data_IF_567384125849
#
_entry.id   IF_567384125849
#
_cell.length_a   1.000
_cell.length_b   1.000
_cell.length_c   1.000
_cell.angle_alpha   90.00
_cell.angle_beta   90.00
_cell.angle_gamma   90.00
#
_symmetry.space_group_name_H-M   'P 1'
#
loop_
_entity.id
_entity.type
_entity.pdbx_description
1 polymer ?
#
# COMPACT_ATOMS: atom_id res chain seq x y z
N UNK A 1 67.70 21.31 1.56
CA UNK A 1 66.59 21.26 2.70
C UNK A 1 66.26 20.36 3.22
N UNK A 2 66.83 20.37 4.10
CA UNK A 2 66.88 19.42 5.47
C UNK A 2 65.66 18.97 5.93
N UNK A 3 64.49 17.47 5.53
CA UNK A 3 63.27 16.79 6.35
C UNK A 3 63.84 17.04 7.70
N UNK A 4 63.67 17.27 8.44
CA UNK A 4 63.62 16.67 9.66
C UNK A 4 62.68 15.86 9.98
N UNK A 5 62.51 14.50 9.96
CA UNK A 5 62.15 13.40 10.19
C UNK A 5 61.09 13.56 11.64
N UNK A 6 59.58 13.33 11.68
CA UNK A 6 58.81 13.80 12.67
C UNK A 6 59.00 12.44 13.31
N UNK A 7 59.74 13.28 14.71
CA UNK A 7 59.99 12.29 15.83
C UNK A 7 59.14 11.18 16.54
N UNK A 8 59.53 10.26 16.73
CA UNK A 8 58.88 8.66 17.17
C UNK A 8 57.51 9.45 18.61
N UNK A 9 58.10 10.10 19.25
CA UNK A 9 56.82 11.14 20.04
C UNK A 9 55.54 11.27 19.33
N UNK A 10 55.80 12.14 18.19
CA UNK A 10 54.76 13.11 17.89
C UNK A 10 54.11 11.84 16.79
N UNK A 11 54.88 11.19 15.96
CA UNK A 11 53.93 9.42 16.14
C UNK A 11 52.41 8.87 16.47
N UNK A 12 53.11 8.52 17.76
CA UNK A 12 52.68 7.88 18.94
C UNK A 12 51.87 9.03 19.33
N UNK A 13 52.00 9.99 19.80
CA UNK A 13 50.61 11.39 19.79
C UNK A 13 49.20 11.35 18.69
N UNK A 14 49.86 11.30 17.38
CA UNK A 14 48.84 11.36 16.14
C UNK A 14 48.50 9.68 16.29
N UNK A 15 48.84 8.70 16.44
CA UNK A 15 47.87 7.55 16.90
C UNK A 15 47.51 7.91 18.10
N UNK A 16 47.67 7.65 19.02
CA UNK A 16 46.55 8.30 20.54
C UNK A 16 45.50 9.06 19.72
N UNK A 17 45.82 10.39 19.80
CA UNK A 17 44.61 11.32 19.17
C UNK A 17 43.28 10.30 18.21
N UNK A 18 43.85 10.10 17.40
CA UNK A 18 43.13 9.03 15.95
C UNK A 18 42.41 7.84 16.85
N UNK A 19 43.06 7.25 17.51
CA UNK A 19 42.41 6.41 18.62
C UNK A 19 41.26 6.78 19.19
N UNK A 20 41.56 7.82 20.12
CA UNK A 20 40.38 8.95 21.01
C UNK A 20 39.29 9.52 20.09
N UNK A 21 39.88 9.86 18.90
CA UNK A 21 38.72 10.32 17.83
C UNK A 21 37.76 9.09 17.54
N UNK A 22 38.33 7.86 16.88
CA UNK A 22 37.75 6.94 16.85
C UNK A 22 36.77 6.47 17.71
N UNK A 23 37.15 6.13 19.08
CA UNK A 23 37.01 6.20 20.36
C UNK A 23 35.30 6.74 20.83
N UNK A 24 35.93 8.12 20.67
CA UNK A 24 34.66 9.36 20.78
C UNK A 24 33.42 9.18 19.40
N UNK A 25 33.96 8.75 18.72
CA UNK A 25 32.94 8.51 17.34
C UNK A 25 32.10 7.63 17.62
N UNK A 26 32.27 6.62 17.78
CA UNK A 26 31.52 5.00 18.36
C UNK A 26 30.96 5.56 19.62
N UNK A 27 31.60 6.10 20.38
CA UNK A 27 30.13 6.50 21.75
C UNK A 27 29.41 7.67 20.97
N UNK A 28 29.70 8.32 20.91
CA UNK A 28 28.36 9.61 19.71
C UNK A 28 27.58 8.78 18.70
N UNK A 29 27.90 7.87 18.23
CA UNK A 29 27.25 6.93 17.64
C UNK A 29 26.05 6.16 18.52
N UNK A 30 26.71 5.35 19.36
CA UNK A 30 25.72 4.80 20.20
C UNK A 30 24.49 5.99 21.11
N UNK A 31 24.96 7.12 21.49
CA UNK A 31 24.25 7.77 21.86
C UNK A 31 23.08 8.28 21.45
N UNK A 32 23.47 8.46 19.61
CA UNK A 32 22.47 8.72 18.55
C UNK A 32 21.67 7.30 18.53
N UNK A 33 21.84 6.14 18.32
CA UNK A 33 20.87 5.10 18.57
C UNK A 33 20.29 4.94 19.21
N UNK A 34 20.92 5.31 20.92
CA UNK A 34 19.79 4.98 21.71
C UNK A 34 18.88 6.28 21.96
N UNK A 35 18.81 7.39 21.54
CA UNK A 35 18.12 8.42 21.20
C UNK A 35 16.82 8.78 20.45
N UNK A 36 17.21 7.95 19.18
CA UNK A 36 16.73 7.26 18.18
C UNK A 36 15.51 6.72 18.55
N UNK A 37 16.22 5.45 19.53
CA UNK A 37 14.79 4.68 19.82
C UNK A 37 14.29 4.98 21.02
N UNK A 38 14.47 5.94 22.02
CA UNK A 38 13.73 6.74 22.83
C UNK A 38 12.95 7.28 22.43
N UNK A 39 13.10 7.79 21.11
CA UNK A 39 12.07 8.86 20.30
C UNK A 39 11.00 8.06 19.80
N UNK A 40 11.45 6.61 19.48
CA UNK A 40 10.56 5.83 18.42
C UNK A 40 9.06 5.34 19.38
N UNK A 41 9.91 4.80 21.02
CA UNK A 41 9.12 4.51 21.61
C UNK A 41 8.21 5.46 22.00
N UNK A 42 8.54 6.54 22.31
CA UNK A 42 7.51 7.82 22.69
C UNK A 42 6.45 8.21 21.59
N UNK A 43 7.14 7.77 20.25
CA UNK A 43 6.23 8.01 19.08
C UNK A 43 5.14 7.14 18.99
N UNK A 44 5.72 5.85 19.55
CA UNK A 44 4.93 4.32 19.18
C UNK A 44 3.84 4.75 19.93
N UNK A 45 3.65 5.39 21.54
CA UNK A 45 3.19 5.55 22.59
C UNK A 45 1.81 6.71 22.12
N UNK A 46 2.40 7.75 22.01
CA UNK A 46 1.83 8.69 21.03
C UNK A 46 0.75 8.10 19.70
N UNK A 47 0.89 7.75 18.94
CA UNK A 47 0.23 7.01 18.47
C UNK A 47 -0.47 6.07 18.65
N UNK A 48 -0.11 4.98 19.33
CA UNK A 48 -1.43 4.50 20.35
C UNK A 48 -2.57 5.24 20.94
N UNK A 49 -2.07 6.44 21.89
CA UNK A 49 -3.05 7.11 22.33
C UNK A 49 -3.80 7.70 21.45
N UNK A 50 -3.24 8.22 20.21
CA UNK A 50 -4.07 8.93 18.83
C UNK A 50 -5.18 8.23 18.25
N UNK A 51 -4.84 6.90 18.09
CA UNK A 51 -5.46 6.20 17.21
C UNK A 51 -6.63 5.36 18.08
N UNK A 52 -6.19 5.14 19.44
CA UNK A 52 -7.43 4.60 20.37
C UNK A 52 -8.17 5.86 20.56
N UNK A 53 -8.20 7.24 20.74
CA UNK A 53 -9.19 8.45 20.64
C UNK A 53 -9.76 8.54 19.26
N UNK A 54 -8.72 8.29 18.03
CA UNK A 54 -9.63 8.27 16.98
C UNK A 54 -10.32 7.07 16.18
N UNK A 55 -10.53 5.79 17.10
CA UNK A 55 -10.93 4.51 16.44
C UNK A 55 -12.13 5.03 15.57
N UNK A 56 -13.25 5.43 15.82
CA UNK A 56 -14.13 5.55 15.38
C UNK A 56 -14.29 6.36 14.38
N UNK A 57 -13.56 7.28 13.77
CA UNK A 57 -12.93 8.48 12.75
C UNK A 57 -12.50 7.68 11.78
N UNK A 58 -11.51 6.49 12.39
CA UNK A 58 -10.24 5.76 11.22
C UNK A 58 -11.68 4.92 10.57
N UNK A 59 -12.19 4.37 11.31
CA UNK A 59 -12.98 3.42 10.94
C UNK A 59 -14.80 4.65 9.65
N UNK A 60 -14.64 5.23 10.50
CA UNK A 60 -15.92 5.97 9.49
C UNK A 60 -15.65 6.49 8.24
N UNK A 61 -14.40 7.24 8.53
CA UNK A 61 -13.90 7.89 7.06
C UNK A 61 -13.16 7.49 6.29
N UNK A 62 -13.06 7.19 5.22
CA UNK A 62 -12.42 6.64 4.71
C UNK A 62 -10.72 7.98 4.25
N UNK A 63 -11.28 8.67 4.07
CA UNK A 63 -10.02 9.74 4.06
C UNK A 63 -8.87 10.05 4.91
N UNK A 64 -9.77 10.06 6.15
CA UNK A 64 -8.83 9.73 7.19
C UNK A 64 -8.13 8.51 7.65
N UNK A 65 -8.51 7.35 7.25
CA UNK A 65 -7.76 6.51 7.21
C UNK A 65 -6.03 6.25 6.45
N UNK A 66 -6.98 6.86 5.02
CA UNK A 66 -5.97 6.65 4.24
C UNK A 66 -4.26 7.84 4.89
N UNK A 67 -4.77 8.83 5.54
CA UNK A 67 -3.82 9.57 6.06
C UNK A 67 -3.16 9.07 7.30
N UNK A 68 -3.97 8.50 8.26
CA UNK A 68 -3.28 7.66 9.47
C UNK A 68 -2.53 6.51 8.90
N UNK A 69 -2.77 6.20 7.56
CA UNK A 69 -1.99 5.24 7.16
C UNK A 69 -0.47 5.45 6.45
N UNK A 70 -0.54 6.76 5.83
CA UNK A 70 0.32 7.51 5.01
C UNK A 70 1.58 7.71 6.61
N UNK A 71 0.63 8.19 7.46
CA UNK A 71 1.73 8.67 9.09
C UNK A 71 2.58 7.38 9.46
N UNK A 72 1.58 6.00 9.76
CA UNK A 72 2.58 4.96 10.34
C UNK A 72 3.18 4.46 9.08
N UNK A 73 3.31 4.66 7.86
CA UNK A 73 3.84 4.10 6.57
C UNK A 73 5.18 4.96 6.64
N UNK A 74 5.42 6.37 6.59
CA UNK A 74 6.35 6.98 6.65
C UNK A 74 7.30 6.73 7.84
N UNK A 75 7.36 6.29 9.01
CA UNK A 75 8.07 5.69 10.22
C UNK A 75 8.34 4.02 9.83
N UNK A 76 7.78 3.56 8.67
CA UNK A 76 8.21 2.00 8.81
C UNK A 76 7.15 1.13 9.76
N UNK A 77 6.03 2.17 9.85
CA UNK A 77 5.44 0.81 10.94
C UNK A 77 4.16 0.63 9.71
N UNK A 78 3.90 -0.75 9.90
CA UNK A 78 2.72 -1.00 9.13
C UNK A 78 1.54 -1.56 9.83
N UNK A 79 0.38 -0.95 10.02
CA UNK A 79 -0.94 -1.44 11.26
C UNK A 79 -1.54 -2.26 10.36
N UNK A 80 -1.07 -3.18 9.74
CA UNK A 80 -1.46 -4.04 9.02
C UNK A 80 -1.17 -5.70 8.65
N UNK A 81 0.63 -5.36 9.14
CA UNK A 81 1.52 -6.19 8.73
C UNK A 81 1.52 -7.62 9.92
N UNK A 82 1.18 -7.63 10.87
CA UNK A 82 0.93 -8.66 12.13
C UNK A 82 -0.67 -9.11 12.48
N UNK A 83 -1.22 -9.44 13.15
CA UNK A 83 -2.86 -9.83 13.96
C UNK A 83 -2.31 -9.90 15.10
N UNK A 84 -0.92 -10.34 15.49
CA UNK A 84 -0.38 -10.01 17.02
C UNK A 84 0.22 -8.58 16.83
N UNK A 85 0.13 -7.82 15.84
CA UNK A 85 0.96 -6.51 15.86
C UNK A 85 0.10 -5.86 17.28
N UNK A 86 0.68 -5.13 17.70
CA UNK A 86 0.50 -4.21 18.65
C UNK A 86 -0.86 -2.93 18.12
N UNK A 87 -1.13 -2.93 16.69
CA UNK A 87 -1.54 -2.04 16.20
C UNK A 87 -3.07 -2.56 15.39
N UNK A 88 -3.12 -4.26 15.31
CA UNK A 88 -4.40 -4.80 14.63
C UNK A 88 -5.40 -5.36 16.14
N UNK A 89 -4.30 -5.24 17.40
CA UNK A 89 -5.38 -5.49 18.22
C UNK A 89 -5.66 -4.63 19.37
N UNK A 90 -4.94 -3.38 19.12
CA UNK A 90 -5.64 -2.06 19.90
C UNK A 90 -6.86 -1.32 18.86
N UNK A 91 -6.22 -1.61 17.39
CA UNK A 91 -7.31 -0.60 16.73
C UNK A 91 -8.23 -1.45 16.00
N UNK A 92 -8.55 -2.46 15.83
CA UNK A 92 -8.80 -3.55 14.80
C UNK A 92 -9.22 -3.33 13.04
N UNK A 93 -7.65 -2.28 12.75
CA UNK A 93 -7.68 -2.17 11.49
C UNK A 93 -7.51 -3.44 10.64
N UNK A 94 -6.97 -4.13 11.52
CA UNK A 94 -6.03 -5.50 10.69
C UNK A 94 -7.81 -6.35 10.46
N UNK A 95 -8.70 -6.65 11.36
CA UNK A 95 -9.71 -6.95 11.04
C UNK A 95 -10.83 -6.80 10.09
N UNK A 96 -10.55 -5.20 10.17
CA UNK A 96 -11.11 -4.89 8.95
C UNK A 96 -10.71 -5.20 7.15
N UNK A 97 -9.04 -4.92 7.24
CA UNK A 97 -8.88 -5.45 5.99
C UNK A 97 -8.54 -6.72 5.89
N UNK A 98 -8.81 -7.80 6.63
CA UNK A 98 -9.30 -9.22 6.65
C UNK A 98 -10.60 -9.74 6.51
N UNK A 99 -11.53 -8.58 6.54
CA UNK A 99 -13.25 -9.23 6.23
C UNK A 99 -13.15 -8.57 4.44
N UNK A 100 -12.39 -7.25 4.80
CA UNK A 100 -12.68 -7.04 3.44
C UNK A 100 -11.75 -7.73 2.45
N UNK A 101 -10.71 -8.32 2.96
CA UNK A 101 -9.60 -9.27 1.81
C UNK A 101 -10.47 -10.60 1.47
N UNK A 102 -11.33 -11.31 2.27
CA UNK A 102 -12.13 -12.48 2.02
C UNK A 102 -13.93 -12.16 1.16
N UNK A 103 -14.48 -10.88 1.54
CA UNK A 103 -14.89 -9.99 0.41
C UNK A 103 -14.15 -10.28 -0.61
N UNK A 104 -13.20 -10.20 -0.76
CA UNK A 104 -12.70 -9.46 -2.13
C UNK A 104 -12.82 -10.97 -2.45
N UNK A 105 -12.29 -12.26 -2.22
CA UNK A 105 -11.87 -13.40 -2.68
C UNK A 105 -13.26 -14.08 -2.56
N UNK A 106 -14.50 -14.04 -2.18
CA UNK A 106 -15.72 -14.18 -2.46
C UNK A 106 -16.80 -14.01 -4.20
N UNK A 107 -15.95 -12.28 -4.06
CA UNK A 107 -16.76 -11.73 -5.52
C UNK A 107 -16.14 -11.84 -6.22
N UNK A 108 -14.02 -12.38 -6.30
CA UNK A 108 -13.94 -12.98 -7.09
C UNK A 108 -14.12 -14.52 -7.48
N UNK A 109 -14.17 -15.22 -6.77
CA UNK A 109 -14.53 -16.84 -6.99
C UNK A 109 -15.87 -16.84 -7.74
N UNK A 110 -16.85 -15.71 -6.94
CA UNK A 110 -18.21 -15.92 -7.70
C UNK A 110 -18.31 -15.27 -9.37
N UNK A 111 -17.43 -14.94 -9.53
CA UNK A 111 -17.28 -14.26 -10.90
C UNK A 111 -16.00 -15.03 -11.84
N UNK A 112 -15.64 -15.80 -11.57
CA UNK A 112 -14.71 -16.65 -11.92
C UNK A 112 -15.08 -17.05 -13.65
N UNK A 113 -15.93 -17.79 -12.93
CA UNK A 113 -16.81 -18.71 -14.65
C UNK A 113 -17.36 -17.58 -15.51
N UNK A 114 -17.65 -16.01 -15.34
CA UNK A 114 -17.90 -15.57 -16.41
C UNK A 114 -16.51 -14.49 -16.47
N UNK A 115 -15.70 -14.09 -15.97
CA UNK A 115 -14.68 -13.33 -16.35
C UNK A 115 -13.73 -13.75 -16.21
N UNK A 116 -13.48 -15.43 -16.15
CA UNK A 116 -11.70 -15.95 -16.01
C UNK A 116 -11.10 -15.58 -15.09
N UNK A 117 -11.50 -14.83 -14.09
CA UNK A 117 -10.53 -14.73 -12.82
C UNK A 117 -10.29 -12.61 -12.87
N UNK A 118 -10.20 -12.23 -13.98
CA UNK A 118 -10.28 -10.62 -14.23
C UNK A 118 -10.91 -9.44 -13.92
N UNK A 119 -10.82 -8.92 -12.86
CA UNK A 119 -12.05 -7.53 -12.60
C UNK A 119 -11.55 -6.38 -12.95
N UNK A 120 -11.96 -5.41 -12.75
CA UNK A 120 -11.72 -4.06 -13.00
C UNK A 120 -11.88 -3.67 -11.51
N UNK A 121 -10.62 -2.60 -10.88
CA UNK A 121 -10.87 -2.51 -9.54
C UNK A 121 -11.96 -1.61 -9.50
N UNK A 122 -12.96 -0.57 -10.67
CA UNK A 122 -14.39 0.27 -10.33
C UNK A 122 -15.46 -0.87 -9.95
N UNK A 123 -15.56 -2.29 -10.73
CA UNK A 123 -16.20 -3.26 -10.60
C UNK A 123 -16.43 -4.03 -9.41
N UNK A 124 -15.19 -4.70 -9.14
CA UNK A 124 -15.14 -4.87 -7.77
C UNK A 124 -15.27 -4.12 -6.71
N UNK A 125 -14.89 -2.57 -6.66
CA UNK A 125 -15.42 -2.07 -5.85
C UNK A 125 -17.02 -1.70 -5.57
N UNK A 126 -17.41 -1.41 -6.78
CA UNK A 126 -19.16 -1.77 -6.83
C UNK A 126 -19.81 -3.09 -6.70
N UNK A 127 -18.91 -4.36 -6.45
CA UNK A 127 -19.35 -5.41 -5.88
C UNK A 127 -19.49 -5.47 -4.58
N UNK A 128 -17.96 -5.46 -4.06
CA UNK A 128 -18.24 -5.10 -2.37
C UNK A 128 -18.92 -4.22 -1.92
N UNK A 129 -19.43 -3.25 -2.63
CA UNK A 129 -20.51 -2.18 -2.00
C UNK A 129 -21.81 -2.67 -1.74
N UNK A 130 -21.95 -3.71 -3.04
CA UNK A 130 -23.44 -3.93 -2.85
C UNK A 130 -23.48 -5.10 -2.06
N UNK A 131 -22.49 -6.06 -1.88
CA UNK A 131 -22.54 -7.19 -1.01
C UNK A 131 -22.37 -7.03 0.42
N UNK A 132 -22.06 -5.42 1.04
CA UNK A 132 -21.70 -4.83 2.19
C UNK A 132 -23.70 -4.31 2.28
N UNK A 133 -23.93 -4.37 3.32
CA UNK A 133 -25.49 -3.96 4.24
C UNK A 133 -24.97 -2.15 4.55
N UNK A 134 -26.37 -1.88 4.36
CA UNK A 134 -26.63 -0.92 4.43
C UNK A 134 -25.45 0.18 5.46
N UNK A 135 -25.68 -0.52 6.66
CA UNK A 135 -24.57 -0.37 7.84
C UNK A 135 -23.31 -0.72 8.26
N UNK A 136 -22.61 -1.21 6.89
CA UNK A 136 -20.96 -1.55 6.95
C UNK A 136 -20.06 -0.31 6.52
N UNK A 137 -18.90 -0.17 7.17
CA UNK A 137 -18.21 0.87 7.07
C UNK A 137 -18.06 0.97 5.36
N UNK A 138 -17.74 2.71 4.87
CA UNK A 138 -17.36 3.01 3.52
C UNK A 138 -16.45 2.15 3.16
N UNK A 139 -15.73 2.02 2.35
CA UNK A 139 -14.53 1.32 1.27
C UNK A 139 -14.44 2.40 0.56
N UNK A 140 -12.90 2.57 0.56
CA UNK A 140 -12.40 3.42 -0.21
C UNK A 140 -11.68 2.42 -1.60
N UNK A 141 -11.23 2.67 -2.46
CA UNK A 141 -10.32 2.42 -3.74
C UNK A 141 -9.16 1.76 -3.21
N UNK A 142 -8.81 2.76 -2.20
CA UNK A 142 -7.45 2.38 -1.58
C UNK A 142 -7.16 0.90 -0.72
N UNK A 143 -8.68 1.03 -0.08
CA UNK A 143 -8.48 -0.10 1.03
C UNK A 143 -9.11 -1.07 0.43
N UNK A 144 -9.01 -1.50 -0.90
CA UNK A 144 -9.42 -2.92 -1.74
C UNK A 144 -7.79 -3.21 -2.55
N UNK A 145 -6.88 -1.96 -2.93
CA UNK A 145 -5.81 -2.12 -3.22
C UNK A 145 -4.85 -2.65 -1.93
N UNK A 146 -5.12 -2.10 -1.16
CA UNK A 146 -4.23 -2.32 0.06
C UNK A 146 -4.56 -3.40 0.68
N UNK A 147 -5.85 -4.25 0.49
CA UNK A 147 -6.32 -5.86 0.79
C UNK A 147 -5.41 -6.50 -0.07
N UNK A 148 -5.58 -6.11 -1.05
CA UNK A 148 -5.13 -7.65 -2.31
C UNK A 148 -3.83 -7.25 -2.40
N UNK A 149 -2.88 -6.17 -2.36
CA UNK A 149 -1.27 -6.25 -1.66
C UNK A 149 -1.13 -6.86 -0.72
N UNK A 150 -2.05 -7.05 0.59
CA UNK A 150 -1.86 -8.57 1.75
C UNK A 150 -1.72 -9.73 1.37
N UNK A 151 -3.37 -9.52 0.46
CA UNK A 151 -3.74 -10.97 -0.27
C UNK A 151 -2.65 -11.89 -0.97
N UNK A 152 -1.90 -11.16 -1.67
CA UNK A 152 -0.37 -10.97 -2.72
C UNK A 152 0.73 -11.93 -1.92
N UNK A 153 0.78 -11.96 -0.30
CA UNK A 153 1.63 -12.20 0.86
C UNK A 153 1.12 -13.75 1.06
N UNK A 154 -0.39 -13.89 0.97
CA UNK A 154 -0.92 -15.03 1.37
C UNK A 154 -0.19 -16.52 -0.10
N UNK A 155 -0.36 -15.81 -1.35
CA UNK A 155 0.01 -16.94 -2.40
C UNK A 155 0.18 -15.95 -3.68
N UNK A 156 0.56 -16.85 -4.86
CA UNK A 156 0.54 -16.04 -6.27
C UNK A 156 -0.76 -16.55 -6.89
N UNK A 157 -2.35 -16.13 -5.87
CA UNK A 157 -3.56 -16.34 -6.67
C UNK A 157 -3.99 -15.22 -6.68
N UNK A 158 -3.47 -13.67 -6.11
CA UNK A 158 -4.17 -12.23 -5.97
C UNK A 158 -2.64 -11.34 -7.00
N UNK A 159 -3.11 -10.33 -8.07
CA UNK A 159 -2.59 -9.89 -8.36
C UNK A 159 -2.89 -8.52 -8.89
N UNK A 160 -2.06 -7.42 -9.07
CA UNK A 160 -2.95 -5.93 -9.86
C UNK A 160 -1.84 -6.18 -10.84
N UNK A 161 -2.29 -5.81 -12.04
CA UNK A 161 -2.36 -5.25 -13.17
C UNK A 161 -2.58 -3.71 -14.15
N UNK A 162 -1.59 -2.87 -14.28
CA UNK A 162 -1.91 -1.56 -14.53
C UNK A 162 -2.30 -1.68 -15.82
N UNK A 163 -3.44 -1.07 -16.61
CA UNK A 163 -4.23 -0.92 -17.56
C UNK A 163 -4.95 0.78 -17.66
N UNK A 164 -4.41 1.39 -18.64
CA UNK A 164 -4.46 2.73 -19.18
C UNK A 164 -5.45 3.96 -18.50
N UNK A 165 -5.00 3.63 -17.03
CA UNK A 165 -5.80 4.53 -15.78
C UNK A 165 -6.13 3.77 -14.94
N UNK A 166 -6.71 2.49 -15.26
CA UNK A 166 -7.16 2.31 -13.85
C UNK A 166 -6.26 0.71 -13.02
N UNK A 167 -6.76 -0.34 -12.62
CA UNK A 167 -6.06 -1.40 -12.20
C UNK A 167 -7.26 -2.57 -12.22
N UNK A 168 -6.35 -3.53 -13.08
CA UNK A 168 -7.17 -4.77 -13.51
C UNK A 168 -6.61 -5.36 -12.33
N UNK A 169 -7.42 -6.42 -11.30
CA UNK A 169 -7.19 -7.41 -10.21
C UNK A 169 -7.33 -8.76 -10.74
N UNK A 170 -6.29 -9.59 -10.79
CA UNK A 170 -6.19 -10.48 -10.95
C UNK A 170 -6.45 -11.91 -9.77
N UNK A 171 -7.35 -12.82 -10.13
CA UNK A 171 -7.78 -13.64 -8.97
C UNK A 171 -7.18 -15.06 -9.03
N UNK A 172 -6.88 -15.71 -10.39
CA UNK A 172 -6.30 -16.87 -10.25
C UNK A 172 -4.49 -16.62 -10.56
N UNK A 173 -3.87 -17.76 -10.48
CA UNK A 173 -2.60 -17.81 -10.60
C UNK A 173 -2.48 -17.68 -12.28
N UNK A 174 -2.29 -16.92 -13.02
CA UNK A 174 -1.80 -17.04 -14.33
C UNK A 174 -0.80 -16.18 -14.63
N UNK A 175 0.42 -17.01 -14.96
CA UNK A 175 1.27 -16.31 -15.72
C UNK A 175 1.65 -15.43 -16.57
N UNK A 176 1.03 -14.03 -16.90
CA UNK A 176 0.61 -13.01 -17.35
C UNK A 176 2.43 -12.47 -17.67
N UNK A 177 2.71 -12.40 -19.55
CA UNK A 177 3.82 -12.37 -19.67
C UNK A 177 4.00 -10.84 -20.01
N UNK A 178 4.57 -10.22 -20.60
CA UNK A 178 4.53 -8.74 -20.69
C UNK A 178 3.66 -8.34 -21.66
N UNK A 179 3.69 -9.62 -23.05
CA UNK A 179 2.92 -9.32 -24.12
C UNK A 179 1.74 -9.01 -24.00
N UNK A 180 1.16 -10.45 -22.64
CA UNK A 180 -0.29 -10.43 -22.19
C UNK A 180 -1.04 -9.16 -21.89
N UNK A 181 0.15 -8.59 -21.18
CA UNK A 181 0.05 -7.54 -20.61
C UNK A 181 -0.84 -6.21 -21.31
N UNK A 182 0.65 -5.78 -22.29
CA UNK A 182 0.77 -4.98 -23.58
C UNK A 182 -0.93 -5.46 -24.23
N UNK A 183 -1.48 -6.49 -24.91
CA UNK A 183 -2.61 -6.91 -25.23
C UNK A 183 -3.89 -6.70 -23.81
N UNK A 184 -3.94 -6.79 -22.98
CA UNK A 184 -4.68 -6.15 -22.12
C UNK A 184 -5.06 -4.57 -21.92
N UNK A 185 -3.98 -3.81 -22.39
CA UNK A 185 -3.46 -2.24 -22.08
C UNK A 185 -4.42 -2.08 -23.73
N UNK A 186 -3.80 -2.45 -24.85
CA UNK A 186 -4.85 -2.30 -26.15
C UNK A 186 -6.38 -2.75 -26.13
N UNK A 187 -6.24 -3.44 -25.78
CA UNK A 187 -7.94 -4.04 -25.44
C UNK A 187 -9.15 -3.03 -24.76
N UNK A 188 -8.51 -2.28 -23.89
CA UNK A 188 -9.20 -1.60 -22.98
C UNK A 188 -8.90 -0.03 -23.67
N UNK A 189 -8.38 0.32 -24.32
CA UNK A 189 -8.64 1.34 -25.11
C UNK A 189 -9.23 1.36 -26.57
N UNK A 190 -9.05 0.04 -27.11
CA UNK A 190 -9.74 -0.38 -28.20
C UNK A 190 -11.53 -0.05 -27.68
N UNK A 191 -11.83 -0.89 -26.75
CA UNK A 191 -13.00 -1.36 -26.23
C UNK A 191 -13.52 0.20 -25.97
N UNK A 192 -12.55 1.09 -25.58
CA UNK A 192 -13.16 2.50 -25.04
C UNK A 192 -13.51 2.91 -26.55
N UNK A 193 -13.08 2.93 -27.31
CA UNK A 193 -12.92 3.53 -28.75
C UNK A 193 -14.45 3.21 -29.26
N UNK A 194 -14.36 1.54 -29.41
CA UNK A 194 -16.02 1.19 -29.78
C UNK A 194 -17.38 1.67 -28.98
N UNK A 195 -16.90 1.83 -27.89
CA UNK A 195 -18.21 1.96 -27.15
C UNK A 195 -18.61 3.56 -27.49
N UNK A 196 -17.65 4.78 -27.13
CA UNK A 196 -17.85 5.82 -28.11
C UNK A 196 -18.26 5.84 -29.31
N UNK A 197 -17.80 5.16 -30.14
CA UNK A 197 -18.22 5.21 -31.45
C UNK A 197 -20.03 4.71 -31.49
N UNK A 198 -20.37 3.70 -30.90
CA UNK A 198 -21.53 2.78 -31.19
C UNK A 198 -22.51 3.73 -30.25
N UNK A 199 -22.13 4.87 -28.90
CA UNK A 199 -22.74 5.64 -28.57
C UNK A 199 -22.77 7.19 -28.88
N UNK A 200 -22.33 7.14 -29.94
CA UNK A 200 -22.21 8.40 -31.35
C UNK A 200 -23.13 8.13 -32.24
N UNK A 201 -23.23 6.95 -32.20
CA UNK A 201 -23.70 6.52 -33.61
C UNK A 201 -25.20 6.61 -33.08
N UNK A 202 -25.28 6.12 -31.75
CA UNK A 202 -26.95 5.85 -31.20
C UNK A 202 -27.67 7.21 -30.90
N UNK A 203 -26.62 8.54 -30.46
CA UNK A 203 -27.20 9.79 -30.30
C UNK A 203 -27.60 10.38 -31.90
N UNK A 204 -26.86 10.28 -32.73
CA UNK A 204 -26.59 10.32 -34.39
C UNK A 204 -28.37 10.18 -34.55
N UNK A 205 -28.58 8.59 -34.74
CA UNK A 205 -29.52 8.21 -34.43
C UNK A 205 -30.68 8.41 -33.88
N UNK A 206 -30.89 8.50 -32.68
CA UNK A 206 -31.54 9.27 -32.08
C UNK A 206 -32.15 10.64 -32.59
N UNK A 207 -31.14 11.71 -32.57
CA UNK A 207 -31.35 13.18 -33.22
C UNK A 207 -31.66 12.93 -34.51
N UNK A 208 -31.74 12.18 -35.59
CA UNK A 208 -31.86 12.23 -36.93
C UNK A 208 -33.40 11.11 -36.83
N UNK A 209 -33.79 10.61 -35.93
CA UNK A 209 -34.96 10.36 -35.61
C UNK A 209 -36.31 11.67 -35.03
N UNK A 210 -35.79 12.20 -33.88
CA UNK A 210 -36.38 13.72 -33.56
C UNK A 210 -36.77 14.37 -34.23
N UNK A 211 -35.88 14.40 -35.46
CA UNK A 211 -36.06 15.89 -36.55
C UNK A 211 -36.97 15.35 -37.56
#
# INVERSE_FOLDING_TARGET
MHRRGVGAGAIAKKKLAEAKYKERGTVLAEDQIVQMSKQLETFKSNLEEFASKHKQEIRKNPQFRVQFQEMCATIGVDPLASGKGFWSEMLGVGDFYYELGVQIIEVCLALKHRNGGLITLDELHQRVLKGRGKYVQDVSQDDLVRAIKKLKVMGNGFGMIPVGGSYLVQSVPAELNMDHTVVLQLAEVCWSFELVWLSVLLLFFILFFLM
#
